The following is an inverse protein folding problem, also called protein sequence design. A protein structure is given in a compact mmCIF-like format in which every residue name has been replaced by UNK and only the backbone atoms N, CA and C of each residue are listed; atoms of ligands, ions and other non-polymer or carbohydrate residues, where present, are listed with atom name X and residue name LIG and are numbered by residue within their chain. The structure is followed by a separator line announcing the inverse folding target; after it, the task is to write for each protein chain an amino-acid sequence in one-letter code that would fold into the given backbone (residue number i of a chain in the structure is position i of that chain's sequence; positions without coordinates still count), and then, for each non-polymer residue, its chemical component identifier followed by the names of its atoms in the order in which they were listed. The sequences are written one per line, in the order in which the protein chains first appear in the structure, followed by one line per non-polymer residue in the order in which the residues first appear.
data_IF_047439317291
#
_entry.id   IF_047439317291
#
_cell.length_a   1.000
_cell.length_b   1.000
_cell.length_c   1.000
_cell.angle_alpha   90.00
_cell.angle_beta   90.00
_cell.angle_gamma   90.00
#
_symmetry.space_group_name_H-M   'P 1'
#
loop_
_entity.id
_entity.type
_entity.pdbx_description
1 polymer ?
#
# COMPACT_ATOMS: atom_id res chain seq x y z
N UNK A 1 -25.49 -9.23 -17.87
CA UNK A 1 -25.18 -8.66 -16.47
C UNK A 1 -23.53 -8.55 -16.45
N UNK A 2 -23.12 -6.92 -16.75
CA UNK A 2 -21.72 -7.30 -16.21
C UNK A 2 -21.24 -7.49 -14.47
N UNK A 3 -21.05 -8.72 -14.20
CA UNK A 3 -20.31 -8.72 -12.86
C UNK A 3 -19.17 -7.75 -12.46
N UNK A 4 -19.47 -6.69 -11.99
CA UNK A 4 -18.89 -5.64 -10.72
C UNK A 4 -17.89 -6.79 -10.28
N UNK A 5 -16.65 -7.19 -10.19
CA UNK A 5 -16.22 -7.73 -9.50
C UNK A 5 -15.34 -7.03 -8.44
N UNK A 6 -15.99 -6.26 -7.19
CA UNK A 6 -15.25 -5.37 -6.58
C UNK A 6 -14.60 -6.05 -5.47
N UNK A 7 -14.00 -5.64 -4.91
CA UNK A 7 -12.33 -5.94 -4.14
C UNK A 7 -12.46 -5.93 -2.79
N UNK A 8 -11.72 -6.19 -2.32
CA UNK A 8 -11.57 -5.85 -0.53
C UNK A 8 -10.47 -6.29 0.19
N UNK A 9 -10.24 -5.66 1.40
CA UNK A 9 -8.75 -6.28 1.76
C UNK A 9 -8.96 -6.01 3.73
N UNK A 10 -8.51 -6.88 4.01
CA UNK A 10 -8.36 -6.66 5.98
C UNK A 10 -7.16 -6.93 6.15
N UNK A 11 -6.70 -6.06 6.86
CA UNK A 11 -5.47 -6.60 7.21
C UNK A 11 -4.77 -5.72 8.75
N UNK A 12 -4.35 -6.33 9.24
CA UNK A 12 -4.15 -5.84 10.68
C UNK A 12 -2.83 -5.09 10.84
N UNK A 13 -2.70 -4.16 11.39
CA UNK A 13 -1.19 -3.11 11.90
C UNK A 13 -1.15 -2.68 13.28
N UNK A 14 0.11 -3.03 14.06
CA UNK A 14 0.08 -2.04 14.74
C UNK A 14 -1.50 -2.72 16.28
N UNK A 15 -1.70 -3.63 16.28
CA UNK A 15 -3.00 -4.02 16.95
C UNK A 15 -4.42 -3.43 16.20
N UNK A 16 -4.41 -2.91 15.24
CA UNK A 16 -5.68 -2.35 14.93
C UNK A 16 -6.42 -2.88 13.24
N UNK A 17 -7.37 -3.38 13.41
CA UNK A 17 -7.90 -3.89 12.32
C UNK A 17 -7.95 -3.31 11.16
N UNK A 18 -7.88 -3.04 10.02
CA UNK A 18 -8.24 -1.94 8.68
C UNK A 18 -8.88 -2.82 7.24
N UNK A 19 -10.64 -2.23 7.21
CA UNK A 19 -11.00 -2.83 6.64
C UNK A 19 -11.45 -2.26 5.29
N UNK A 20 -11.03 -2.63 4.16
CA UNK A 20 -11.59 -1.38 2.71
C UNK A 20 -12.00 -2.56 1.63
N UNK A 21 -13.44 -2.14 1.00
CA UNK A 21 -14.12 -2.86 0.36
C UNK A 21 -14.78 -1.96 -0.88
N UNK A 22 -14.89 -2.82 -2.04
CA UNK A 22 -15.97 -1.97 -3.22
C UNK A 22 -15.41 -1.19 -3.84
N UNK A 23 -14.05 -1.93 -4.26
CA UNK A 23 -12.67 -1.17 -4.58
C UNK A 23 -12.60 -1.91 -6.42
N UNK A 24 -12.31 -1.24 -7.49
CA UNK A 24 -11.76 -1.70 -8.79
C UNK A 24 -11.09 -2.98 -9.23
N UNK A 25 -10.12 -3.04 -8.18
CA UNK A 25 -8.82 -3.65 -8.02
C UNK A 25 -8.23 -3.81 -6.56
N UNK A 26 -7.95 -5.31 -6.45
CA UNK A 26 -6.86 -5.61 -5.29
C UNK A 26 -6.12 -5.09 -4.74
N UNK A 27 -5.33 -4.56 -5.59
CA UNK A 27 -4.25 -3.51 -5.52
C UNK A 27 -4.17 -2.62 -4.87
N UNK A 28 -5.59 -1.61 -5.61
CA UNK A 28 -6.45 -0.67 -5.03
C UNK A 28 -6.65 -0.28 -3.48
N UNK A 29 -7.01 -1.86 -2.99
CA UNK A 29 -7.92 -2.37 -1.82
C UNK A 29 -6.64 -2.30 -0.70
N UNK A 30 -5.89 -2.60 -0.95
CA UNK A 30 -4.40 -3.21 -0.88
C UNK A 30 -3.51 -1.65 -0.28
N UNK A 31 -3.58 -0.90 -1.32
CA UNK A 31 -2.92 0.51 -1.45
C UNK A 31 -3.79 1.63 0.00
N UNK A 32 -5.14 1.28 -0.43
CA UNK A 32 -6.17 2.35 0.41
C UNK A 32 -5.84 1.46 2.27
N UNK A 33 -5.84 0.48 2.34
CA UNK A 33 -5.70 -0.11 3.98
C UNK A 33 -4.20 0.25 4.32
N UNK A 34 -3.34 0.43 3.52
CA UNK A 34 -1.71 0.83 3.97
C UNK A 34 -1.98 2.44 4.19
N UNK A 35 -2.53 3.09 3.65
CA UNK A 35 -2.58 4.58 3.53
C UNK A 35 -3.20 4.59 4.67
N UNK A 36 -4.50 4.51 5.26
CA UNK A 36 -5.32 4.27 6.34
C UNK A 36 -4.33 4.07 7.45
N UNK A 37 -3.77 3.06 7.57
CA UNK A 37 -3.02 2.92 8.67
C UNK A 37 -1.57 3.35 8.27
N UNK A 38 -1.00 3.93 7.61
CA UNK A 38 -0.04 4.97 7.68
C UNK A 38 -0.62 6.36 8.19
N UNK A 39 -1.76 6.90 8.15
CA UNK A 39 -2.51 8.22 7.97
C UNK A 39 -2.69 8.34 9.82
N UNK A 40 -2.90 7.02 10.78
CA UNK A 40 -3.13 6.59 11.80
C UNK A 40 -1.82 6.02 12.97
N UNK A 41 -0.55 6.02 11.89
CA UNK A 41 0.61 5.92 12.46
C UNK A 41 0.80 4.61 12.95
N UNK A 42 -0.06 3.58 12.69
CA UNK A 42 -0.09 2.04 12.79
C UNK A 42 0.85 1.53 12.02
N UNK A 43 1.47 1.98 10.74
CA UNK A 43 1.95 1.28 10.06
C UNK A 43 2.81 2.34 9.23
N UNK A 44 4.25 1.97 9.21
CA UNK A 44 5.01 2.64 8.59
C UNK A 44 5.60 2.38 6.87
N UNK A 45 5.70 2.99 6.11
CA UNK A 45 6.56 1.95 4.93
C UNK A 45 7.60 1.80 5.20
N UNK A 46 8.37 0.61 5.03
CA UNK A 46 9.17 0.23 5.20
C UNK A 46 10.60 1.03 4.58
N UNK A 47 11.84 1.67 4.93
CA UNK A 47 12.69 2.27 4.19
C UNK A 47 12.90 2.29 2.88
N UNK A 48 12.87 2.99 2.05
CA UNK A 48 13.35 2.65 0.54
C UNK A 48 14.76 1.75 0.99
N UNK A 49 15.10 0.51 -0.11
CA UNK A 49 16.26 -0.01 0.31
C UNK A 49 17.21 0.74 -0.52
N UNK A 50 18.59 1.20 0.61
CA UNK A 50 19.61 1.23 -0.17
C UNK A 50 20.85 0.32 -0.76
N UNK A 51 20.33 -1.55 0.00
CA UNK A 51 21.41 -2.30 -0.67
C UNK A 51 20.62 -3.56 -0.69
N UNK A 52 21.20 -4.15 -2.20
CA UNK A 52 20.90 -4.86 -2.69
C UNK A 52 20.33 -6.32 -1.65
N UNK A 53 20.97 -6.53 -1.00
CA UNK A 53 21.11 -8.19 -0.16
C UNK A 53 19.67 -7.94 1.02
N UNK A 54 18.87 -7.11 0.97
CA UNK A 54 17.75 -7.09 1.43
C UNK A 54 16.77 -7.95 0.79
N UNK A 55 16.83 -8.71 0.58
CA UNK A 55 15.92 -9.90 -0.49
C UNK A 55 15.33 -10.78 -0.19
N UNK A 56 14.85 -10.47 1.39
CA UNK A 56 14.19 -11.75 2.12
C UNK A 56 12.91 -11.10 2.50
N UNK A 57 12.62 -10.38 1.84
CA UNK A 57 11.04 -9.77 1.82
C UNK A 57 9.86 -10.15 0.75
N UNK A 58 8.72 -10.59 1.01
CA UNK A 58 7.71 -10.67 0.26
C UNK A 58 7.28 -9.80 -0.85
N UNK A 59 6.73 -10.11 -2.06
CA UNK A 59 6.76 -9.21 -3.40
C UNK A 59 5.50 -8.15 -3.03
N UNK A 60 5.06 -8.42 -2.32
CA UNK A 60 3.63 -7.50 -2.24
C UNK A 60 4.14 -5.88 -1.61
N UNK A 61 5.53 -6.20 -0.59
CA UNK A 61 5.57 -4.65 -0.68
C UNK A 61 6.99 -4.05 -1.65
N UNK A 62 6.78 -4.94 -3.33
CA UNK A 62 7.36 -4.19 -3.60
C UNK A 62 6.30 -3.02 -4.57
N UNK A 63 4.87 -3.49 -4.61
CA UNK A 63 4.07 -3.17 -5.78
C UNK A 63 3.80 -1.60 -4.73
N UNK A 64 3.70 -1.90 -3.44
CA UNK A 64 3.36 -0.33 -2.45
C UNK A 64 4.60 0.57 -2.36
N UNK A 65 5.82 -0.34 -2.22
CA UNK A 65 6.91 0.83 -2.31
C UNK A 65 7.10 1.47 -3.95
N UNK A 66 7.32 1.05 -4.91
CA UNK A 66 6.68 1.52 -5.89
C UNK A 66 5.48 2.73 -6.77
N UNK A 67 4.05 2.65 -5.71
CA UNK A 67 3.38 3.44 -5.80
C UNK A 67 3.64 4.49 -5.00
N UNK A 68 3.90 4.54 -3.75
CA UNK A 68 4.69 5.42 -2.80
C UNK A 68 5.46 6.45 -3.37
N UNK A 69 7.29 5.99 -3.76
CA UNK A 69 7.83 6.54 -4.22
C UNK A 69 6.89 6.99 -6.27
N UNK A 70 6.42 6.60 -6.56
CA UNK A 70 6.10 7.69 -7.85
C UNK A 70 5.06 8.41 -6.98
N UNK A 71 4.24 8.97 -5.72
CA UNK A 71 3.32 9.38 -5.63
C UNK A 71 4.22 10.59 -4.50
N UNK A 72 5.49 10.21 -4.61
CA UNK A 72 6.62 11.22 -4.02
C UNK A 72 7.42 12.05 -4.92
N UNK A 73 7.68 11.42 -6.04
CA UNK A 73 8.14 12.14 -7.44
C UNK A 73 7.20 12.80 -7.66
N UNK A 74 6.00 12.51 -8.02
CA UNK A 74 4.22 13.57 -8.30
C UNK A 74 4.17 14.74 -7.73
N UNK A 75 4.84 14.57 -6.20
CA UNK A 75 4.93 15.57 -5.47
C UNK A 75 6.23 16.59 -5.05
N UNK A 76 6.89 15.86 -5.67
CA UNK A 76 8.25 16.97 -6.36
C UNK A 76 8.78 17.36 -7.28
N UNK A 77 7.73 17.17 -8.44
CA UNK A 77 8.12 18.30 -9.52
C UNK A 77 7.48 19.62 -9.69
N UNK A 78 7.09 20.81 -8.26
CA UNK A 78 6.47 21.84 -8.05
C UNK A 78 7.49 22.42 -7.52
N UNK A 79 8.61 22.51 -7.60
CA UNK A 79 9.57 23.72 -7.24
C UNK A 79 10.45 23.78 -8.12
#
# INVERSE_FOLDING_TARGET
MRSFTTYGVTRTFGGTTYRVEGLSSHEEALMRVHKRAFEDGNWSPPKLREKWWQFWRPREHDIIEAHFAALEALNGEGE
#
